data_IF_836525373302
#
_entry.id   IF_836525373302
#
_cell.length_a   1.000
_cell.length_b   1.000
_cell.length_c   1.000
_cell.angle_alpha   90.00
_cell.angle_beta   90.00
_cell.angle_gamma   90.00
#
_symmetry.space_group_name_H-M   'P 1'
#
loop_
_entity.id
_entity.type
_entity.pdbx_description
1 polymer ?
#
# COMPACT_ATOMS: atom_id res chain seq x y z
N UNK A 1 17.39 2.25 -0.14
CA UNK A 1 17.09 0.68 -0.37
C UNK A 1 15.43 0.55 -1.22
N UNK A 2 14.96 -0.03 -2.03
CA UNK A 2 13.98 0.18 -2.45
C UNK A 2 14.07 -1.63 -2.09
N UNK A 3 12.03 -1.84 -1.96
CA UNK A 3 11.31 -3.51 -2.00
C UNK A 3 10.30 -3.39 -1.91
N UNK A 4 9.80 -4.45 -1.69
CA UNK A 4 8.20 -4.20 -1.82
C UNK A 4 7.60 -4.66 -0.47
N UNK A 5 7.17 -3.85 0.21
CA UNK A 5 6.17 -4.13 1.24
C UNK A 5 5.16 -4.94 1.45
N UNK A 6 4.69 -5.17 2.52
CA UNK A 6 3.45 -6.16 2.22
C UNK A 6 3.02 -5.92 3.81
N UNK A 7 1.67 -5.54 4.48
CA UNK A 7 1.12 -5.52 5.82
C UNK A 7 0.24 -6.36 6.03
N UNK A 8 -0.30 -6.63 6.93
CA UNK A 8 -1.28 -7.43 7.03
C UNK A 8 -2.30 -7.42 8.24
N UNK A 9 -3.92 -7.60 8.54
CA UNK A 9 -4.57 -7.46 9.35
C UNK A 9 -3.87 -8.90 10.55
N UNK A 10 -4.37 -8.59 11.38
CA UNK A 10 -3.81 -9.51 12.62
C UNK A 10 -4.55 -11.22 12.19
N UNK A 11 -5.71 -10.89 11.12
CA UNK A 11 -6.10 -11.97 11.02
C UNK A 11 -5.58 -12.45 9.92
N UNK A 12 -4.57 -11.83 9.46
CA UNK A 12 -3.80 -13.01 8.08
C UNK A 12 -4.18 -12.05 6.93
N UNK A 13 -5.52 -11.50 6.64
CA UNK A 13 -6.07 -10.87 5.50
C UNK A 13 -4.68 -9.50 5.30
N UNK A 14 -4.47 -9.79 4.58
CA UNK A 14 -3.77 -8.47 2.97
C UNK A 14 -4.39 -7.26 3.71
N UNK A 15 -3.08 -6.55 4.40
CA UNK A 15 -4.09 -4.89 4.57
C UNK A 15 -3.31 -3.80 3.55
N UNK A 16 -2.07 -3.90 2.99
CA UNK A 16 -2.01 -3.31 1.96
C UNK A 16 -0.20 -3.55 1.15
N UNK A 17 -0.10 -3.46 0.02
CA UNK A 17 0.94 -3.91 -0.56
C UNK A 17 1.28 -2.95 -1.67
N UNK A 18 2.68 -2.68 -1.57
CA UNK A 18 3.41 -1.91 -2.91
C UNK A 18 4.65 -1.80 -2.84
N UNK A 19 5.50 -1.05 -3.44
CA UNK A 19 6.78 -0.67 -3.28
C UNK A 19 7.10 0.44 -2.61
N UNK A 20 7.86 0.75 -2.05
CA UNK A 20 9.08 1.32 -1.24
C UNK A 20 10.03 1.95 -1.28
N UNK A 21 10.86 3.18 -1.34
CA UNK A 21 11.98 3.16 -1.96
C UNK A 21 12.56 4.66 -0.64
N UNK A 22 14.06 4.15 0.34
CA UNK A 22 14.33 4.79 1.10
C UNK A 22 13.14 5.24 2.18
N UNK A 23 13.17 3.95 2.13
CA UNK A 23 11.86 4.17 3.66
C UNK A 23 10.57 4.78 3.46
N UNK A 24 10.14 4.92 2.53
CA UNK A 24 9.03 5.56 1.93
C UNK A 24 8.10 4.81 0.96
N UNK A 25 6.53 5.18 0.65
CA UNK A 25 5.77 4.57 -0.16
C UNK A 25 5.94 5.04 -1.55
N UNK A 26 6.14 4.28 -2.52
CA UNK A 26 6.79 4.50 -3.84
C UNK A 26 5.89 4.16 -4.77
N UNK A 27 5.25 4.64 -6.05
CA UNK A 27 4.92 3.75 -7.02
C UNK A 27 3.76 3.38 -6.41
N UNK A 28 3.05 2.04 -7.18
CA UNK A 28 1.15 1.86 -7.16
C UNK A 28 1.57 0.92 -5.65
N UNK A 29 0.51 1.42 -5.10
CA UNK A 29 -0.04 0.32 -4.25
C UNK A 29 -1.61 -0.11 -4.03
N UNK A 30 -2.03 -0.98 -3.40
CA UNK A 30 -3.43 -1.19 -3.17
C UNK A 30 -3.39 -1.78 -1.58
N UNK A 31 -4.54 -0.95 -1.42
CA UNK A 31 -5.21 -0.99 0.13
C UNK A 31 -6.19 -2.23 0.26
N UNK A 32 -6.65 -2.77 1.06
CA UNK A 32 -8.07 -3.55 1.27
C UNK A 32 -8.04 -3.52 2.96
N UNK A 33 -9.61 -3.55 2.74
CA UNK A 33 -10.40 -3.46 4.42
C UNK A 33 -10.57 -5.00 4.91
N UNK A 34 -10.80 -5.15 5.88
CA UNK A 34 -10.64 -6.33 6.64
C UNK A 34 -10.99 -7.72 5.75
N UNK A 35 -12.59 -7.32 5.33
CA UNK A 35 -13.30 -8.33 4.47
C UNK A 35 -12.82 -8.81 3.32
N UNK A 36 -11.13 -8.16 2.98
CA UNK A 36 -10.49 -8.78 1.18
C UNK A 36 -11.00 -7.67 0.57
N UNK A 37 -11.97 -6.85 0.41
CA UNK A 37 -12.45 -5.56 -0.73
C UNK A 37 -11.14 -4.71 -0.58
N UNK A 38 -11.39 -3.94 -1.89
CA UNK A 38 -10.46 -3.31 -2.47
C UNK A 38 -10.58 -1.89 -1.42
N UNK A 39 -9.60 -0.87 -0.80
CA UNK A 39 -9.68 -0.16 -0.29
C UNK A 39 -9.01 1.07 -0.82
N UNK A 40 -10.19 1.82 -2.18
CA UNK A 40 -9.72 2.89 -2.86
C UNK A 40 -9.18 4.36 -2.13
N UNK A 41 -9.61 4.32 -1.10
CA UNK A 41 -8.97 5.14 -0.33
C UNK A 41 -6.79 4.70 -0.41
N UNK A 42 -6.81 4.17 -0.13
CA UNK A 42 -5.31 4.07 0.03
C UNK A 42 -4.39 3.24 -1.18
N UNK A 43 -5.57 2.80 -2.05
CA UNK A 43 -5.16 2.50 -3.39
C UNK A 43 -4.82 3.55 -4.39
N UNK A 44 -2.94 3.39 -5.10
CA UNK A 44 -2.97 4.54 -6.17
C UNK A 44 -2.03 4.71 -6.03
N UNK A 45 -1.04 5.69 -6.77
CA UNK A 45 0.47 5.79 -6.96
C UNK A 45 0.86 6.61 -5.44
N UNK A 46 1.60 6.12 -5.37
CA UNK A 46 1.99 7.03 -4.39
C UNK A 46 3.66 7.84 -4.85
N UNK A 47 4.08 9.30 -4.22
CA UNK A 47 5.62 9.54 -4.73
C UNK A 47 5.82 10.27 -3.38
N UNK A 48 7.49 9.74 -2.95
CA UNK A 48 7.59 10.13 -1.60
C UNK A 48 6.92 10.05 -0.55
N UNK A 49 5.87 9.38 -0.30
CA UNK A 49 5.26 8.80 0.67
C UNK A 49 3.67 9.46 0.76
N UNK A 50 3.50 10.22 -0.54
CA UNK A 50 2.43 11.05 -0.16
C UNK A 50 1.63 10.26 -1.70
N UNK A 51 0.78 10.39 -1.61
CA UNK A 51 -0.39 9.62 -2.58
C UNK A 51 -0.79 11.16 -3.60
N UNK A 52 -0.78 10.48 -5.27
CA UNK A 52 -0.59 11.40 -5.84
C UNK A 52 -1.42 11.24 -7.01
N UNK A 53 -2.37 10.78 -6.82
CA UNK A 53 -3.48 10.67 -7.82
C UNK A 53 -4.89 9.87 -6.98
N UNK A 54 -6.17 10.12 -7.21
CA UNK A 54 -7.25 10.35 -6.91
C UNK A 54 -7.90 8.55 -6.78
#
# INVERSE_FOLDING_TARGET
RQGIWAFYYDTGQLLAKGDSKRGKFEGSWVGYRKDGTVWEKWTGTYKNGQKVDN
#
